data_IF_449057715934
#
_entry.id   IF_449057715934
#
_cell.length_a   1.000
_cell.length_b   1.000
_cell.length_c   1.000
_cell.angle_alpha   90.00
_cell.angle_beta   90.00
_cell.angle_gamma   90.00
#
_symmetry.space_group_name_H-M   'P 1'
#
loop_
_entity.id
_entity.type
_entity.pdbx_description
1 polymer ?
#
# COMPACT_ATOMS: atom_id res chain seq x y z
N UNK A 1 -28.35 -67.13 5.00
CA UNK A 1 -28.70 -65.64 5.51
C UNK A 1 -28.86 -65.02 4.66
N UNK A 2 -30.27 -64.95 4.45
CA UNK A 2 -31.75 -64.41 3.39
C UNK A 2 -31.84 -62.58 3.87
N UNK A 3 -30.70 -61.45 3.26
CA UNK A 3 -31.03 -60.42 3.81
C UNK A 3 -32.27 -59.90 3.45
N UNK A 4 -33.07 -59.24 4.39
CA UNK A 4 -34.60 -59.31 4.45
C UNK A 4 -35.17 -57.74 3.61
N UNK A 5 -36.24 -58.31 2.89
CA UNK A 5 -36.28 -57.37 1.53
C UNK A 5 -36.64 -55.94 1.84
N UNK A 6 -37.40 -55.67 3.27
CA UNK A 6 -37.77 -54.62 3.65
C UNK A 6 -36.49 -53.10 3.88
N UNK A 7 -35.35 -53.67 3.63
CA UNK A 7 -33.95 -52.90 3.57
C UNK A 7 -34.53 -52.35 2.21
N UNK A 8 -34.34 -53.07 1.45
CA UNK A 8 -34.62 -52.45 -0.21
C UNK A 8 -35.75 -51.58 -0.31
N UNK A 9 -36.72 -51.95 0.06
CA UNK A 9 -37.87 -51.11 -0.11
C UNK A 9 -37.78 -49.27 0.18
N UNK A 10 -37.04 -49.79 1.84
CA UNK A 10 -37.00 -48.35 2.57
C UNK A 10 -35.73 -47.40 2.30
N UNK A 11 -34.23 -47.99 1.22
CA UNK A 11 -33.82 -47.25 0.18
C UNK A 11 -34.62 -46.38 -0.85
N UNK A 12 -35.28 -47.07 -1.21
CA UNK A 12 -36.26 -46.62 -2.31
C UNK A 12 -37.25 -45.70 -2.08
N UNK A 13 -37.13 -45.57 -0.66
CA UNK A 13 -38.95 -44.30 -0.29
C UNK A 13 -37.83 -43.68 0.25
N UNK A 14 -36.63 -43.50 0.20
CA UNK A 14 -35.70 -42.64 0.81
C UNK A 14 -34.84 -42.03 -0.23
N UNK A 15 -34.39 -42.53 -1.75
CA UNK A 15 -34.46 -41.67 -2.85
C UNK A 15 -35.63 -41.07 -3.47
N UNK A 16 -36.80 -41.62 -3.30
CA UNK A 16 -37.71 -40.59 -3.56
C UNK A 16 -38.11 -39.55 -2.87
N UNK A 17 -38.78 -39.72 -1.54
CA UNK A 17 -37.99 -38.23 -0.53
C UNK A 17 -37.05 -37.20 -0.89
N UNK A 18 -35.65 -37.51 -1.37
CA UNK A 18 -34.80 -36.68 -2.08
C UNK A 18 -34.94 -36.37 -3.23
N UNK A 19 -35.77 -36.81 -3.99
CA UNK A 19 -36.02 -36.14 -5.30
C UNK A 19 -37.46 -35.21 -5.35
N UNK A 20 -38.05 -34.97 -4.17
CA UNK A 20 -39.40 -33.96 -4.24
C UNK A 20 -38.79 -32.89 -3.77
N UNK A 21 -37.41 -31.92 -3.72
CA UNK A 21 -37.24 -30.85 -3.37
C UNK A 21 -37.05 -29.64 -4.31
N UNK A 22 -37.03 -29.83 -5.62
CA UNK A 22 -36.76 -28.92 -6.46
C UNK A 22 -37.63 -28.45 -7.06
N UNK A 23 -38.49 -28.38 -7.01
CA UNK A 23 -40.42 -27.59 -6.95
C UNK A 23 -40.62 -26.68 -6.43
N UNK A 24 -40.37 -26.60 -5.01
CA UNK A 24 -41.14 -25.58 -3.93
C UNK A 24 -40.35 -24.50 -3.49
N UNK A 25 -39.40 -24.06 -4.52
CA UNK A 25 -38.53 -22.92 -4.39
C UNK A 25 -39.06 -22.09 -5.62
N UNK A 26 -39.58 -22.11 -6.39
CA UNK A 26 -39.93 -21.14 -7.65
C UNK A 26 -41.20 -20.08 -6.78
N UNK A 27 -40.26 -18.94 -6.29
CA UNK A 27 -41.00 -18.50 -5.83
C UNK A 27 -41.12 -16.93 -7.01
N UNK A 28 -42.48 -17.11 -7.14
CA UNK A 28 -42.85 -15.97 -8.11
C UNK A 28 -42.46 -14.39 -7.59
N UNK A 29 -41.26 -14.48 -8.03
CA UNK A 29 -40.26 -13.04 -7.78
C UNK A 29 -40.92 -12.22 -8.85
N UNK A 30 -41.85 -11.65 -8.49
CA UNK A 30 -42.54 -10.39 -8.97
C UNK A 30 -41.86 -9.17 -9.35
N UNK A 31 -41.45 -8.91 -10.35
CA UNK A 31 -40.21 -8.12 -11.37
C UNK A 31 -39.89 -7.33 -9.89
N UNK A 32 -39.00 -6.85 -9.31
CA UNK A 32 -39.21 -5.61 -8.43
C UNK A 32 -38.90 -4.04 -8.87
N UNK A 33 -38.68 -4.02 -10.31
CA UNK A 33 -38.96 -3.17 -11.06
C UNK A 33 -40.17 -3.20 -12.15
N UNK A 34 -41.49 -3.62 -11.77
CA UNK A 34 -42.76 -3.96 -12.53
C UNK A 34 -43.58 -2.96 -12.47
N UNK A 35 -42.87 -2.31 -11.36
CA UNK A 35 -44.06 -0.45 -11.04
C UNK A 35 -43.21 0.73 -11.46
N UNK A 36 -41.98 0.28 -12.05
CA UNK A 36 -40.90 1.46 -12.70
C UNK A 36 -41.16 1.46 -14.38
N UNK A 37 -41.77 2.17 -15.11
CA UNK A 37 -41.71 2.24 -16.14
C UNK A 37 -40.82 3.92 -16.84
N UNK A 38 -40.78 4.54 -16.71
CA UNK A 38 -39.76 5.86 -16.67
C UNK A 38 -38.36 5.67 -16.33
N UNK A 39 -37.56 6.23 -17.23
CA UNK A 39 -36.04 5.89 -16.68
C UNK A 39 -35.96 7.07 -15.72
N UNK A 40 -36.73 8.06 -15.40
CA UNK A 40 -36.46 9.35 -14.14
C UNK A 40 -37.35 8.42 -13.26
N UNK A 41 -38.16 7.52 -13.20
CA UNK A 41 -38.92 6.78 -12.02
C UNK A 41 -37.61 5.98 -11.54
N UNK A 42 -36.51 5.30 -11.77
CA UNK A 42 -35.35 4.14 -11.81
C UNK A 42 -34.33 5.36 -10.89
N UNK A 43 -34.02 6.27 -12.19
CA UNK A 43 -33.07 7.05 -11.49
C UNK A 43 -33.55 7.78 -9.84
N UNK A 44 -34.77 7.93 -9.39
CA UNK A 44 -34.98 8.92 -8.10
C UNK A 44 -35.28 7.90 -7.19
N UNK A 45 -35.78 6.23 -7.77
CA UNK A 45 -36.05 5.41 -6.77
C UNK A 45 -34.48 5.12 -6.24
N UNK A 46 -33.22 4.98 -7.15
CA UNK A 46 -32.65 4.32 -6.60
C UNK A 46 -31.41 5.53 -6.20
N UNK A 47 -31.78 7.17 -6.05
CA UNK A 47 -31.10 7.96 -5.80
C UNK A 47 -32.21 8.20 -3.92
N UNK A 48 -33.10 7.27 -3.97
CA UNK A 48 -33.77 7.60 -2.31
C UNK A 48 -33.22 6.29 -1.90
N UNK A 49 -32.73 5.29 -2.74
CA UNK A 49 -32.24 4.12 -1.92
C UNK A 49 -30.77 4.39 -1.49
N UNK A 50 -29.97 5.85 -2.42
CA UNK A 50 -28.48 6.37 -1.78
C UNK A 50 -28.93 6.48 -0.25
N UNK A 51 -30.04 7.91 -0.72
CA UNK A 51 -29.49 8.60 0.36
C UNK A 51 -30.05 8.15 1.62
N UNK A 52 -31.28 6.74 1.71
CA UNK A 52 -31.30 5.98 2.65
C UNK A 52 -30.36 5.13 3.71
N UNK A 53 -29.28 4.94 2.83
CA UNK A 53 -27.95 3.92 2.72
C UNK A 53 -28.24 2.92 2.38
N UNK A 54 -29.26 2.26 1.56
CA UNK A 54 -29.67 1.36 1.27
C UNK A 54 -29.06 0.82 -0.19
N UNK A 55 -27.81 1.09 0.05
CA UNK A 55 -26.51 0.99 -1.19
C UNK A 55 -26.70 -0.55 -2.32
N UNK A 56 -27.17 -1.45 -1.34
CA UNK A 56 -27.79 -2.90 -2.33
C UNK A 56 -28.60 -2.40 -3.57
N UNK A 57 -29.81 -2.01 -2.89
CA UNK A 57 -30.90 -1.54 -3.40
C UNK A 57 -30.75 -0.39 -4.75
N UNK A 58 -29.79 0.56 -4.48
CA UNK A 58 -29.43 1.29 -5.18
C UNK A 58 -28.53 0.53 -6.16
N UNK A 59 -27.94 0.06 -6.03
CA UNK A 59 -27.16 -1.08 -6.80
C UNK A 59 -27.86 -1.75 -7.99
N UNK A 60 -28.68 -2.40 -7.44
CA UNK A 60 -29.47 -3.08 -8.19
C UNK A 60 -30.58 -2.44 -9.16
N UNK A 61 -31.43 -1.07 -8.85
CA UNK A 61 -31.79 -0.31 -9.52
C UNK A 61 -31.19 0.56 -10.85
N UNK A 62 -30.09 1.04 -10.02
CA UNK A 62 -29.01 1.22 -11.25
C UNK A 62 -28.68 0.68 -12.37
N UNK A 63 -28.34 -0.99 -11.74
CA UNK A 63 -28.23 -1.68 -13.00
C UNK A 63 -29.10 -2.04 -13.76
N UNK A 64 -30.70 -1.76 -13.18
CA UNK A 64 -31.35 -2.34 -14.28
C UNK A 64 -32.28 -0.76 -14.77
N UNK A 65 -31.86 0.36 -14.37
CA UNK A 65 -31.83 2.00 -15.23
C UNK A 65 -30.81 1.15 -16.70
N UNK A 66 -29.58 1.02 -16.41
CA UNK A 66 -28.47 1.30 -17.26
C UNK A 66 -28.87 0.08 -18.53
N UNK A 67 -29.14 -1.09 -18.19
CA UNK A 67 -29.85 -2.21 -18.93
C UNK A 67 -31.17 -2.11 -19.68
N UNK A 68 -32.18 -1.10 -19.16
CA UNK A 68 -33.34 -1.08 -20.19
C UNK A 68 -33.50 0.29 -20.67
N UNK A 69 -32.75 0.94 -20.14
CA UNK A 69 -32.39 2.75 -20.74
C UNK A 69 -30.75 3.31 -21.06
N UNK A 70 -30.27 2.40 -21.85
CA UNK A 70 -28.93 2.30 -21.77
C UNK A 70 -27.96 3.69 -22.54
N UNK A 71 -29.20 4.96 -23.69
CA UNK A 71 -28.99 5.74 -23.80
C UNK A 71 -29.70 7.01 -23.29
N UNK A 72 -30.03 6.50 -21.92
CA UNK A 72 -31.32 7.42 -21.62
C UNK A 72 -30.60 9.20 -20.23
N UNK A 73 -31.32 9.84 -21.01
CA UNK A 73 -31.05 11.12 -20.32
C UNK A 73 -30.08 11.43 -18.75
N UNK A 74 -30.43 9.77 -18.05
CA UNK A 74 -29.74 9.54 -16.55
C UNK A 74 -28.91 8.45 -17.09
N UNK A 75 -28.82 8.00 -18.36
CA UNK A 75 -27.72 6.80 -17.90
C UNK A 75 -25.96 6.93 -17.68
N UNK A 76 -25.66 7.91 -18.10
CA UNK A 76 -23.89 8.37 -17.72
C UNK A 76 -24.10 9.05 -16.32
N UNK A 77 -25.35 9.55 -15.55
CA UNK A 77 -25.14 9.87 -14.49
C UNK A 77 -25.19 8.56 -13.45
N UNK A 78 -26.53 7.24 -13.36
CA UNK A 78 -26.36 6.23 -13.01
C UNK A 78 -24.94 5.56 -13.33
N UNK A 79 -24.12 5.58 -14.17
CA UNK A 79 -23.08 4.91 -14.12
C UNK A 79 -22.37 5.53 -13.49
N UNK A 80 -22.15 6.76 -13.10
CA UNK A 80 -21.18 7.17 -11.99
C UNK A 80 -21.69 6.93 -10.32
N UNK A 81 -22.93 6.95 -10.24
CA UNK A 81 -23.56 6.84 -9.22
C UNK A 81 -23.59 5.50 -8.05
N UNK A 82 -23.58 4.58 -9.30
CA UNK A 82 -23.16 3.32 -9.11
C UNK A 82 -22.04 2.57 -8.49
N UNK A 83 -20.89 3.40 -9.01
CA UNK A 83 -19.26 3.61 -8.54
C UNK A 83 -19.25 3.98 -7.10
N UNK A 84 -20.15 4.80 -6.52
CA UNK A 84 -20.32 5.71 -4.74
C UNK A 84 -20.96 4.69 -4.39
N UNK A 85 -22.07 3.83 -5.17
CA UNK A 85 -23.16 2.98 -4.38
C UNK A 85 -22.37 1.48 -4.14
N UNK A 86 -21.55 0.83 -4.74
CA UNK A 86 -20.59 -0.29 -4.72
C UNK A 86 -19.29 0.26 -3.59
N UNK A 87 -18.71 2.04 -4.10
CA UNK A 87 -17.62 1.90 -2.31
C UNK A 87 -17.97 1.97 -1.19
N UNK A 88 -19.56 2.78 -1.20
CA UNK A 88 -20.18 2.75 -0.11
C UNK A 88 -20.66 1.36 0.52
N UNK A 89 -20.84 0.47 -0.50
CA UNK A 89 -22.01 -0.96 0.00
C UNK A 89 -20.30 -2.06 0.62
N UNK A 90 -19.25 -1.17 0.14
CA UNK A 90 -17.90 -1.76 0.75
C UNK A 90 -17.44 -2.58 -0.33
N UNK A 91 -17.75 -2.69 -1.28
CA UNK A 91 -17.48 -3.41 -2.93
C UNK A 91 -16.91 -2.97 -3.55
N UNK A 92 -15.07 -2.81 -3.22
CA UNK A 92 -14.33 -1.68 -3.86
C UNK A 92 -13.77 -2.29 -5.01
N UNK A 93 -14.19 -3.67 -5.22
CA UNK A 93 -13.74 -4.33 -6.35
C UNK A 93 -14.63 -4.13 -7.76
N UNK A 94 -15.93 -4.02 -7.55
CA UNK A 94 -16.71 -3.69 -8.24
C UNK A 94 -17.04 -2.13 -8.35
N UNK A 95 -16.91 -1.53 -7.28
CA UNK A 95 -16.70 0.16 -7.20
C UNK A 95 -15.37 0.60 -8.54
N UNK A 96 -14.02 -0.23 -8.44
CA UNK A 96 -13.03 -0.16 -8.93
C UNK A 96 -13.35 0.01 -11.18
N UNK A 97 -14.17 -1.18 -11.10
CA UNK A 97 -14.24 -1.79 -12.27
C UNK A 97 -15.56 -0.98 -13.01
N UNK A 98 -16.38 -0.15 -12.50
CA UNK A 98 -17.16 0.53 -12.55
C UNK A 98 -16.81 1.78 -12.88
N UNK A 99 -15.79 2.43 -12.07
CA UNK A 99 -15.13 3.62 -12.35
C UNK A 99 -14.34 3.59 -14.11
N UNK A 100 -13.15 2.72 -13.67
CA UNK A 100 -12.69 2.02 -15.11
C UNK A 100 -13.87 1.91 -16.33
N UNK A 101 -15.07 1.04 -16.35
CA UNK A 101 -16.08 1.35 -17.21
C UNK A 101 -16.46 2.72 -17.68
N UNK A 102 -16.68 3.83 -16.58
CA UNK A 102 -17.38 4.83 -16.91
C UNK A 102 -16.46 5.85 -17.55
N UNK A 103 -14.67 5.72 -17.12
CA UNK A 103 -13.75 6.52 -18.23
C UNK A 103 -13.60 5.90 -19.47
N UNK A 104 -13.84 4.75 -19.68
CA UNK A 104 -13.87 4.63 -21.16
C UNK A 104 -15.08 4.59 -21.77
N UNK A 105 -16.42 4.68 -21.16
CA UNK A 105 -16.95 4.88 -22.04
C UNK A 105 -17.71 6.38 -22.01
N UNK A 106 -16.95 7.49 -20.97
CA UNK A 106 -17.95 8.26 -21.04
C UNK A 106 -16.25 9.76 -20.48
N UNK A 107 -15.24 9.33 -21.88
CA UNK A 107 -14.05 10.17 -21.39
C UNK A 107 -14.37 11.73 -21.33
N UNK A 108 -15.42 12.33 -22.29
CA UNK A 108 -15.62 13.66 -22.45
C UNK A 108 -16.83 14.63 -21.00
N UNK A 109 -17.05 13.49 -20.24
CA UNK A 109 -18.07 13.95 -19.02
C UNK A 109 -17.55 14.75 -17.74
N UNK A 110 -18.59 15.95 -17.38
CA UNK A 110 -17.97 16.61 -16.65
C UNK A 110 -17.82 16.12 -15.18
N UNK A 111 -18.03 14.99 -15.05
CA UNK A 111 -17.43 14.16 -13.52
C UNK A 111 -16.51 12.66 -14.19
N UNK A 112 -15.65 13.09 -14.99
CA UNK A 112 -14.77 12.70 -15.49
C UNK A 112 -13.46 12.28 -14.61
N UNK A 113 -13.03 13.07 -13.43
CA UNK A 113 -12.19 13.57 -12.63
C UNK A 113 -12.52 12.53 -11.50
N UNK A 114 -14.18 12.47 -10.91
CA UNK A 114 -14.66 12.33 -9.83
C UNK A 114 -14.51 10.59 -10.11
N UNK A 115 -14.58 9.76 -11.50
CA UNK A 115 -14.58 8.45 -11.74
C UNK A 115 -13.06 7.98 -11.51
N UNK A 116 -11.78 9.13 -11.86
CA UNK A 116 -10.54 8.93 -11.59
C UNK A 116 -10.10 8.43 -10.38
N UNK A 117 -11.06 9.60 -9.52
CA UNK A 117 -10.80 9.67 -8.16
C UNK A 117 -10.85 8.30 -7.08
N UNK A 118 -12.61 8.30 -7.30
CA UNK A 118 -12.84 6.81 -6.79
C UNK A 118 -12.20 5.42 -7.41
N UNK A 119 -12.23 5.55 -8.45
CA UNK A 119 -10.78 4.30 -8.87
C UNK A 119 -9.75 4.83 -7.89
N UNK A 120 -9.22 5.10 -7.64
CA UNK A 120 -7.85 5.38 -6.62
C UNK A 120 -8.15 5.17 -5.58
N UNK A 121 -9.24 5.36 -5.18
CA UNK A 121 -10.01 5.21 -3.53
C UNK A 121 -10.84 4.18 -3.34
N UNK A 122 -11.48 3.35 -4.09
CA UNK A 122 -11.44 2.24 -4.16
C UNK A 122 -10.12 1.44 -3.74
N UNK A 123 -9.45 1.27 -4.25
CA UNK A 123 -7.74 0.76 -4.17
C UNK A 123 -6.81 1.10 -2.88
N UNK A 124 -7.82 2.32 -2.25
CA UNK A 124 -7.03 2.61 -0.91
C UNK A 124 -7.46 2.10 0.30
N UNK A 125 -6.59 1.05 0.69
CA UNK A 125 -6.67 0.48 1.96
C UNK A 125 -6.71 0.86 3.00
N UNK A 126 -7.51 2.02 3.87
CA UNK A 126 -6.86 2.80 4.84
C UNK A 126 -7.51 1.73 5.63
N UNK A 127 -7.88 0.59 5.82
CA UNK A 127 -8.56 -0.33 7.04
C UNK A 127 -8.33 0.11 8.30
N UNK A 128 -7.41 1.32 8.80
CA UNK A 128 -7.28 2.12 9.98
C UNK A 128 -8.86 1.97 10.45
N UNK A 129 -9.71 0.74 10.54
CA UNK A 129 -10.94 1.14 11.34
C UNK A 129 -11.06 0.92 13.12
N UNK A 130 -11.79 0.80 13.79
CA UNK A 130 -12.05 1.10 14.97
C UNK A 130 -10.83 0.26 16.20
N UNK A 131 -11.38 -0.83 15.29
CA UNK A 131 -9.95 -2.25 15.63
C UNK A 131 -9.07 -2.01 15.71
N UNK A 132 -8.41 -1.39 14.86
CA UNK A 132 -6.47 -0.59 14.69
C UNK A 132 -6.42 -0.12 15.77
N UNK A 133 -7.10 0.66 16.37
CA UNK A 133 -7.02 1.52 17.37
C UNK A 133 -6.85 0.84 19.16
N UNK A 134 -7.08 -0.48 18.86
CA UNK A 134 -7.41 -1.30 20.06
C UNK A 134 -6.23 -2.42 19.87
N UNK A 135 -5.58 -2.71 19.05
CA UNK A 135 -4.67 -3.50 18.70
C UNK A 135 -3.84 -2.78 17.22
N UNK A 136 -3.16 -2.55 17.49
CA UNK A 136 -1.38 -1.58 16.68
C UNK A 136 -1.21 -2.53 16.05
N UNK A 137 -1.80 -2.74 14.74
CA UNK A 137 -1.82 -4.00 13.46
C UNK A 137 -0.85 -3.17 12.20
N UNK A 138 0.18 -3.69 12.38
CA UNK A 138 1.05 -2.66 11.20
C UNK A 138 0.37 -3.28 10.02
N UNK A 139 0.10 -2.68 9.37
CA UNK A 139 -0.34 -2.85 8.19
C UNK A 139 0.50 -2.70 6.70
N UNK A 140 1.97 -1.93 7.13
CA UNK A 140 2.99 -2.07 6.26
C UNK A 140 3.73 -3.40 6.24
N UNK A 141 3.57 -4.17 6.60
CA UNK A 141 3.57 -5.58 6.61
C UNK A 141 2.27 -6.54 5.79
N UNK A 142 1.37 -6.15 5.10
CA UNK A 142 0.69 -6.55 4.46
C UNK A 142 0.89 -6.33 2.97
N UNK A 143 0.73 -7.24 1.61
CA UNK A 143 0.85 -6.73 0.25
C UNK A 143 0.87 -5.19 0.19
N UNK A 144 1.90 -4.53 -0.67
CA UNK A 144 1.72 -3.51 -1.08
C UNK A 144 0.91 -2.90 -2.21
N UNK A 145 0.68 -3.92 -2.96
CA UNK A 145 -0.41 -4.27 -4.77
C UNK A 145 -1.29 -3.46 -4.21
N UNK A 146 -2.40 -3.07 -3.68
CA UNK A 146 -2.97 -2.28 -3.58
C UNK A 146 -3.14 -0.71 -3.40
N UNK A 147 -1.48 -0.15 -2.37
CA UNK A 147 -1.25 0.94 -2.05
C UNK A 147 -0.35 1.38 -3.55
N UNK A 148 -0.25 0.09 -3.94
CA UNK A 148 0.95 0.90 -5.50
C UNK A 148 -0.01 1.15 -6.42
N UNK A 149 -1.00 0.08 -6.52
CA UNK A 149 -2.50 1.08 -7.84
C UNK A 149 -3.06 2.26 -7.20
N UNK A 150 -3.50 2.37 -6.32
CA UNK A 150 -4.36 3.14 -5.65
C UNK A 150 -2.86 4.71 -5.60
N UNK A 151 -1.82 4.38 -5.70
CA UNK A 151 -0.98 5.57 -5.62
C UNK A 151 -0.72 6.03 -7.60
N UNK A 152 -1.10 5.12 -8.19
CA UNK A 152 -1.07 4.97 -9.59
C UNK A 152 -2.23 5.69 -10.32
N UNK A 153 -3.14 5.40 -9.76
CA UNK A 153 -4.81 6.09 -9.51
C UNK A 153 -4.15 7.31 -9.93
N UNK A 154 -4.20 7.92 -8.47
CA UNK A 154 -4.37 9.15 -7.90
C UNK A 154 -3.46 10.09 -8.60
N UNK A 155 -2.37 9.45 -9.14
CA UNK A 155 -1.36 9.92 -10.07
C UNK A 155 -1.66 10.50 -11.15
N UNK A 156 -2.64 9.50 -11.97
CA UNK A 156 -3.35 9.70 -13.31
C UNK A 156 -4.33 10.96 -13.16
N UNK A 157 -4.92 10.51 -12.59
CA UNK A 157 -5.88 12.02 -11.57
C UNK A 157 -5.11 13.07 -11.91
N UNK A 158 -4.38 13.33 -11.18
CA UNK A 158 -3.67 14.51 -10.83
C UNK A 158 -2.64 15.02 -12.38
N UNK A 159 -2.02 14.27 -13.08
CA UNK A 159 -1.76 13.95 -14.08
C UNK A 159 -2.68 14.26 -15.06
N UNK A 160 -3.82 14.36 -15.53
CA UNK A 160 -4.75 14.53 -16.28
C UNK A 160 -5.29 16.19 -16.01
N UNK A 161 -6.38 15.98 -14.96
CA UNK A 161 -6.91 16.76 -13.86
C UNK A 161 -6.34 17.58 -12.80
N UNK A 162 -5.41 18.19 -12.92
CA UNK A 162 -4.49 18.81 -12.16
C UNK A 162 -5.56 19.65 -10.88
N UNK A 163 -6.58 20.30 -11.74
CA UNK A 163 -7.04 21.54 -11.50
C UNK A 163 -8.81 20.78 -10.70
N UNK A 164 -8.56 19.42 -11.04
CA UNK A 164 -9.84 18.84 -9.89
C UNK A 164 -10.44 19.04 -8.55
N UNK A 165 -11.52 19.18 -8.15
CA UNK A 165 -11.88 18.92 -6.88
C UNK A 165 -11.21 18.38 -5.98
N UNK A 166 -11.05 17.26 -6.31
CA UNK A 166 -10.24 16.07 -5.65
C UNK A 166 -9.01 15.84 -5.78
N UNK A 167 -8.11 17.01 -6.33
CA UNK A 167 -6.63 16.82 -6.67
C UNK A 167 -5.97 17.16 -5.28
N UNK A 168 -6.46 17.76 -4.59
CA UNK A 168 -5.79 18.05 -2.85
C UNK A 168 -5.77 16.99 -2.10
N UNK A 169 -7.16 16.00 -2.02
CA UNK A 169 -7.16 15.02 -0.89
C UNK A 169 -6.24 13.78 -1.85
N UNK A 170 -6.86 13.63 -3.03
CA UNK A 170 -6.00 12.55 -3.98
C UNK A 170 -4.09 12.92 -4.02
N UNK A 171 -3.58 14.09 -3.52
CA UNK A 171 -1.90 14.34 -3.20
C UNK A 171 -1.72 14.17 -1.94
N UNK A 172 -2.60 14.60 -0.84
CA UNK A 172 -2.58 13.81 0.53
C UNK A 172 -2.31 12.68 0.61
N UNK A 173 -3.42 11.73 0.04
CA UNK A 173 -3.49 10.31 -0.22
C UNK A 173 -2.37 9.51 -0.68
N UNK A 174 -1.52 10.33 -1.79
CA UNK A 174 0.02 9.65 -2.33
C UNK A 174 1.01 10.11 -1.30
N UNK A 175 0.74 11.21 -0.86
CA UNK A 175 2.18 10.89 0.50
C UNK A 175 1.89 10.06 1.28
N UNK A 176 0.64 9.90 2.02
CA UNK A 176 0.41 8.74 2.88
C UNK A 176 1.09 7.59 2.28
N UNK A 177 0.24 7.03 1.12
CA UNK A 177 0.76 6.12 0.34
C UNK A 177 2.04 5.26 0.18
N UNK A 178 2.91 6.64 -0.09
CA UNK A 178 4.24 6.74 -0.62
C UNK A 178 5.35 6.24 0.86
N UNK A 179 4.90 6.78 2.16
CA UNK A 179 5.44 6.88 2.95
C UNK A 179 5.33 5.30 3.25
N UNK A 180 4.12 4.55 3.46
CA UNK A 180 3.44 3.35 3.58
C UNK A 180 4.21 2.85 2.61
N UNK A 181 4.54 2.45 0.87
CA UNK A 181 5.06 1.90 0.35
C UNK A 181 7.08 1.66 0.97
N UNK A 182 7.46 3.03 1.37
CA UNK A 182 8.67 3.17 2.13
C UNK A 182 9.03 2.36 2.85
N UNK A 183 8.06 2.33 3.86
CA UNK A 183 8.03 1.77 5.54
C UNK A 183 8.36 0.20 4.84
N UNK A 184 6.97 -0.33 3.67
CA UNK A 184 7.10 -1.50 4.27
C UNK A 184 8.73 -2.26 3.63
N UNK A 185 9.48 -1.38 2.59
CA UNK A 185 11.06 -1.99 1.98
C UNK A 185 11.56 -1.79 3.21
N UNK A 186 11.66 -0.89 4.51
CA UNK A 186 12.12 -0.55 5.34
C UNK A 186 11.98 -2.74 6.65
N UNK A 187 10.91 -2.37 6.33
CA UNK A 187 10.41 -4.12 7.02
C UNK A 187 10.69 -5.29 6.16
N UNK A 188 11.09 -5.04 5.35
CA UNK A 188 11.46 -6.55 4.38
C UNK A 188 13.23 -6.34 4.59
N UNK A 189 13.26 -5.04 4.51
CA UNK A 189 15.03 -5.00 4.58
C UNK A 189 15.26 -5.34 6.08
N UNK A 190 14.55 -5.36 7.03
CA UNK A 190 15.08 -5.50 8.54
C UNK A 190 14.71 -7.49 8.72
N UNK A 191 13.79 -8.05 7.87
CA UNK A 191 13.91 -9.27 8.05
C UNK A 191 14.63 -9.84 7.67
N UNK A 192 15.50 -9.53 6.49
CA UNK A 192 16.43 -10.06 5.30
C UNK A 192 17.93 -9.74 6.71
N UNK A 193 18.18 -8.43 7.26
CA UNK A 193 19.26 -8.29 8.33
C UNK A 193 19.14 -9.21 9.41
N UNK A 194 17.82 -9.77 9.81
CA UNK A 194 17.30 -10.55 11.11
C UNK A 194 18.26 -12.09 10.32
N UNK A 195 17.89 -12.34 9.21
CA UNK A 195 18.44 -13.78 8.55
C UNK A 195 19.98 -13.31 7.97
N UNK A 196 20.47 -12.35 8.35
CA UNK A 196 22.34 -12.27 7.83
C UNK A 196 21.96 -12.15 5.97
N UNK A 197 21.25 -11.78 5.29
CA UNK A 197 20.88 -12.08 4.36
C UNK A 197 21.17 -9.97 3.64
N UNK A 198 22.23 -9.82 4.07
CA UNK A 198 22.80 -8.74 4.10
C UNK A 198 22.68 -7.90 2.93
N UNK A 199 23.01 -8.31 1.48
CA UNK A 199 22.98 -8.34 0.19
C UNK A 199 21.93 -7.98 0.14
N UNK A 200 20.62 -8.88 0.37
CA UNK A 200 19.26 -8.47 0.01
C UNK A 200 18.92 -7.51 0.90
N UNK A 201 19.24 -7.37 1.92
CA UNK A 201 19.21 -5.81 3.13
C UNK A 201 19.06 -4.64 2.43
N UNK A 202 20.76 -4.43 1.98
CA UNK A 202 21.31 -3.55 1.39
C UNK A 202 20.42 -3.30 0.10
N UNK A 203 19.69 -3.99 -0.66
CA UNK A 203 19.69 -3.96 -2.16
C UNK A 203 17.78 -3.10 -2.03
N UNK A 204 17.05 -3.72 -0.83
CA UNK A 204 16.03 -2.77 -0.07
C UNK A 204 16.34 -1.78 0.25
N UNK A 205 17.27 -1.10 1.15
CA UNK A 205 17.83 -0.20 1.81
C UNK A 205 18.22 1.06 0.54
N UNK A 206 18.74 0.76 -0.40
CA UNK A 206 18.82 1.47 -1.60
C UNK A 206 18.36 1.41 -2.42
N UNK A 207 17.06 0.88 -2.61
CA UNK A 207 15.70 0.86 -3.23
C UNK A 207 14.88 1.91 -2.63
N UNK A 208 14.71 2.11 -1.41
CA UNK A 208 13.97 3.31 -0.39
C UNK A 208 14.76 4.67 -0.47
N UNK A 209 16.03 4.64 -0.73
CA UNK A 209 17.06 5.88 -1.61
C UNK A 209 16.77 6.09 -2.51
N UNK A 210 16.73 5.45 -3.36
CA UNK A 210 16.46 5.78 -4.78
C UNK A 210 15.22 6.26 -5.42
N UNK A 211 14.33 5.71 -4.49
CA UNK A 211 12.45 5.95 -4.53
C UNK A 211 11.62 6.76 -3.82
N UNK A 212 11.94 6.74 -3.28
CA UNK A 212 11.21 7.21 -1.74
C UNK A 212 11.38 8.55 -1.29
N UNK A 213 12.86 9.31 -1.91
CA UNK A 213 13.13 10.30 -1.27
C UNK A 213 12.34 11.47 -0.70
N UNK A 214 12.44 12.14 0.84
CA UNK A 214 11.54 12.57 1.62
C UNK A 214 10.29 12.43 1.85
N UNK A 215 10.27 10.72 1.90
CA UNK A 215 9.65 9.86 2.73
C UNK A 215 10.42 9.84 4.21
N UNK A 216 9.86 10.05 5.50
CA UNK A 216 10.65 9.53 6.99
C UNK A 216 11.18 8.06 6.94
N UNK A 217 11.10 7.07 6.36
CA UNK A 217 12.03 5.58 6.19
C UNK A 217 13.47 5.99 5.04
N UNK A 218 13.70 6.69 4.83
CA UNK A 218 14.77 7.33 4.03
C UNK A 218 15.81 7.27 5.28
N UNK A 219 15.70 7.41 6.01
CA UNK A 219 16.84 7.45 6.95
C UNK A 219 16.93 6.10 7.51
N UNK A 220 15.85 4.91 7.88
CA UNK A 220 15.87 4.17 7.72
C UNK A 220 16.73 3.35 6.92
N UNK A 221 16.50 3.65 5.70
CA UNK A 221 17.09 3.05 4.54
C UNK A 221 18.66 3.08 4.50
N UNK A 222 19.33 4.26 5.19
CA UNK A 222 20.30 4.78 4.80
C UNK A 222 21.41 3.87 5.98
N UNK A 223 20.36 3.82 7.24
CA UNK A 223 20.93 3.14 8.50
C UNK A 223 20.92 1.99 7.93
N UNK A 224 20.18 0.95 7.24
CA UNK A 224 20.29 -0.42 6.78
C UNK A 224 21.71 -0.15 5.82
N UNK A 225 21.98 0.53 4.92
CA UNK A 225 22.93 0.71 3.99
C UNK A 225 24.35 0.55 4.63
N UNK A 226 24.46 1.96 5.75
CA UNK A 226 25.61 1.25 6.66
C UNK A 226 25.67 0.02 7.47
N UNK A 227 24.59 -0.92 8.01
CA UNK A 227 24.97 -2.20 8.45
C UNK A 227 24.96 -2.93 7.47
N UNK A 228 24.85 -3.10 6.37
CA UNK A 228 25.01 -4.30 5.47
C UNK A 228 26.31 -3.72 4.98
N UNK A 229 27.11 -2.78 5.01
CA UNK A 229 28.19 -2.50 4.21
C UNK A 229 29.17 -2.90 5.12
N UNK A 230 28.54 -2.72 6.71
CA UNK A 230 29.65 -3.17 7.59
C UNK A 230 29.91 -4.43 8.04
N UNK A 231 28.52 -5.33 7.79
CA UNK A 231 28.48 -6.55 7.85
C UNK A 231 29.21 -7.44 6.38
N UNK A 232 29.40 -6.75 5.36
CA UNK A 232 29.81 -7.20 4.56
C UNK A 232 31.22 -7.05 4.18
N UNK A 233 32.18 -5.76 5.26
CA UNK A 233 33.18 -5.60 5.30
C UNK A 233 33.60 -4.37 4.19
N UNK A 234 32.40 -3.87 3.93
CA UNK A 234 32.89 -2.82 2.82
C UNK A 234 32.74 -1.34 3.53
N UNK A 235 33.92 -1.12 4.64
CA UNK A 235 34.23 0.09 5.23
C UNK A 235 33.94 1.00 4.40
N UNK A 236 34.64 1.86 3.13
CA UNK A 236 34.40 2.99 2.84
C UNK A 236 33.06 3.12 2.31
N UNK A 237 32.11 2.41 1.91
CA UNK A 237 31.05 2.41 1.86
C UNK A 237 30.18 2.64 2.71
N UNK A 238 30.25 2.00 4.32
CA UNK A 238 29.81 1.86 5.28
C UNK A 238 30.25 3.51 5.78
N UNK A 239 30.70 3.89 5.86
CA UNK A 239 31.72 5.60 6.15
C UNK A 239 30.92 6.40 5.73
N UNK A 240 31.07 6.57 4.05
CA UNK A 240 29.98 7.79 3.19
C UNK A 240 28.47 7.69 3.30
N UNK A 241 28.13 6.50 4.00
CA UNK A 241 26.40 6.29 4.40
C UNK A 241 26.32 6.49 5.66
N UNK A 242 27.15 6.47 6.32
CA UNK A 242 27.49 7.18 7.68
C UNK A 242 27.30 8.31 8.03
N UNK A 243 28.39 9.15 7.04
CA UNK A 243 28.10 10.67 6.70
C UNK A 243 27.12 11.13 6.52
N UNK A 244 26.38 10.20 5.32
CA UNK A 244 25.02 10.97 5.22
C UNK A 244 24.30 10.84 6.00
N UNK A 245 24.38 9.33 6.93
CA UNK A 245 23.40 9.67 8.06
C UNK A 245 23.10 10.45 8.69
N UNK A 246 24.93 10.95 9.15
CA UNK A 246 24.82 11.94 10.74
C UNK A 246 24.64 13.22 10.07
N UNK A 247 24.80 13.88 8.69
CA UNK A 247 24.51 14.85 7.74
C UNK A 247 23.13 15.11 8.14
N UNK A 248 22.02 14.10 7.65
CA UNK A 248 21.04 14.87 7.39
C UNK A 248 20.37 14.41 8.34
N UNK A 249 20.03 13.18 9.44
CA UNK A 249 19.49 12.38 10.09
C UNK A 249 20.21 12.00 11.52
N UNK A 250 20.57 13.59 11.69
CA UNK A 250 21.49 13.46 13.37
C UNK A 250 20.81 12.26 14.47
N UNK A 251 19.93 12.63 14.37
CA UNK A 251 19.06 12.27 15.60
C UNK A 251 18.43 10.78 15.55
N UNK A 252 18.68 10.03 14.30
CA UNK A 252 18.74 8.44 13.87
C UNK A 252 18.59 7.80 15.20
N UNK A 253 17.84 6.86 15.82
CA UNK A 253 18.52 5.60 16.89
C UNK A 253 19.02 4.98 16.30
N UNK A 254 19.85 4.87 15.47
CA UNK A 254 20.41 3.86 14.74
C UNK A 254 22.47 4.80 15.50
N UNK A 255 22.27 6.09 15.45
CA UNK A 255 23.15 6.76 16.11
C UNK A 255 23.27 6.64 17.51
N UNK A 256 24.40 6.61 18.32
CA UNK A 256 24.70 6.83 19.80
C UNK A 256 25.14 8.22 20.19
N UNK A 257 25.55 8.50 21.65
CA UNK A 257 25.26 9.68 22.23
C UNK A 257 26.99 10.02 21.76
N UNK A 258 27.81 8.86 21.26
CA UNK A 258 29.04 9.54 20.57
C UNK A 258 29.22 9.82 19.66
N UNK A 259 28.47 9.50 18.39
CA UNK A 259 27.94 9.54 16.91
C UNK A 259 28.30 8.65 16.41
N UNK A 260 28.36 7.38 17.07
CA UNK A 260 28.96 6.30 16.52
C UNK A 260 27.78 5.49 16.05
N UNK A 261 27.65 4.54 14.82
CA UNK A 261 26.67 3.40 14.50
C UNK A 261 26.88 2.43 15.66
N UNK A 262 25.12 1.74 15.74
CA UNK A 262 24.54 1.18 16.57
C UNK A 262 24.70 -0.10 15.93
N UNK A 263 25.50 -1.03 15.61
CA UNK A 263 25.04 -2.15 14.76
C UNK A 263 24.18 -2.63 15.80
N UNK A 264 23.21 -3.70 15.24
CA UNK A 264 22.75 -4.97 16.03
C UNK A 264 23.30 -5.72 16.19
N UNK A 265 23.32 -5.86 17.84
CA UNK A 265 24.31 -7.97 17.81
C UNK A 265 23.11 -8.52 18.32
N UNK A 266 21.70 -8.26 17.95
CA UNK A 266 21.12 -9.40 18.30
C UNK A 266 20.19 -9.72 16.95
N UNK A 267 20.38 -10.85 16.12
CA UNK A 267 20.26 -10.69 15.35
C UNK A 267 19.28 -12.77 15.14
N UNK A 268 18.24 -12.91 14.86
CA UNK A 268 17.41 -13.99 14.88
C UNK A 268 18.51 -15.37 14.27
N UNK A 269 18.06 -16.06 14.38
CA UNK A 269 18.69 -17.34 14.48
C UNK A 269 18.73 -18.37 14.91
N UNK A 270 16.86 -19.19 15.09
CA UNK A 270 16.48 -20.02 15.42
C UNK A 270 17.13 -21.40 15.65
N UNK A 271 17.79 -21.75 17.08
CA UNK A 271 18.23 -23.23 17.74
C UNK A 271 17.15 -24.50 16.98
N UNK A 272 17.63 -25.74 16.58
CA UNK A 272 16.73 -26.47 16.73
C UNK A 272 15.83 -27.02 17.86
N UNK A 273 15.78 -26.24 18.77
CA UNK A 273 15.24 -26.78 20.05
C UNK A 273 14.24 -25.51 20.11
N UNK A 274 14.40 -24.61 19.95
CA UNK A 274 13.41 -23.31 19.72
C UNK A 274 12.41 -23.54 17.98
N UNK A 275 13.29 -24.01 17.37
CA UNK A 275 11.97 -24.30 15.94
C UNK A 275 10.96 -25.71 16.26
N UNK A 276 11.87 -26.83 17.01
CA UNK A 276 10.96 -27.77 17.12
C UNK A 276 9.68 -27.56 18.35
N UNK A 277 10.58 -26.97 19.36
CA UNK A 277 9.76 -26.14 20.37
C UNK A 277 8.23 -25.25 20.05
N UNK A 278 8.60 -24.86 18.91
CA UNK A 278 7.40 -23.74 18.49
C UNK A 278 7.79 -22.61 19.39
N UNK A 279 8.82 -22.17 19.66
CA UNK A 279 9.22 -21.04 20.25
C UNK A 279 9.39 -21.24 21.56
N UNK A 280 8.49 -21.83 22.19
CA UNK A 280 8.61 -23.17 23.87
C UNK A 280 9.89 -22.67 24.56
N UNK A 281 11.19 -23.15 23.73
CA UNK A 281 12.40 -23.18 24.47
C UNK A 281 13.77 -23.08 24.02
N UNK A 282 14.27 -22.71 24.17
CA UNK A 282 15.71 -22.59 23.59
C UNK A 282 15.95 -20.77 22.97
N UNK A 283 17.64 -20.94 22.64
CA UNK A 283 17.34 -19.32 22.29
C UNK A 283 17.43 -18.87 20.44
N UNK A 284 16.66 -17.56 20.43
CA UNK A 284 16.47 -17.34 19.22
C UNK A 284 17.87 -15.99 18.47
N UNK A 285 18.51 -15.44 19.36
CA UNK A 285 19.38 -14.86 19.50
C UNK A 285 20.71 -15.03 18.96
N UNK A 286 21.39 -15.08 17.84
CA UNK A 286 23.05 -15.53 17.23
C UNK A 286 23.43 -13.57 17.65
N UNK A 287 24.82 -13.48 17.68
CA UNK A 287 25.69 -12.71 17.27
C UNK A 287 26.19 -12.86 16.00
N UNK A 288 25.96 -12.17 14.97
CA UNK A 288 26.59 -12.29 13.90
C UNK A 288 27.98 -11.89 13.83
N UNK A 289 29.52 -11.72 13.76
CA UNK A 289 30.79 -11.79 13.67
C UNK A 289 30.71 -10.59 12.80
N UNK A 290 30.76 -9.11 12.80
CA UNK A 290 31.41 -8.46 11.48
C UNK A 290 32.29 -9.17 10.79
N UNK A 291 32.31 -9.23 9.60
CA UNK A 291 33.14 -9.59 8.22
C UNK A 291 34.72 -8.92 8.92
N UNK A 292 35.57 -10.02 9.06
CA UNK A 292 36.73 -9.38 9.53
C UNK A 292 37.39 -8.29 8.87
N UNK A 293 37.19 -7.22 9.34
CA UNK A 293 38.36 -5.69 8.71
C UNK A 293 38.55 -5.25 10.19
N UNK A 294 39.93 -5.27 10.32
CA UNK A 294 40.55 -4.54 11.13
C UNK A 294 40.08 -3.05 10.08
N UNK A 295 39.19 -2.34 11.57
CA UNK A 295 38.75 -1.44 10.82
C UNK A 295 40.09 -0.44 10.65
N UNK A 296 40.55 0.02 9.57
CA UNK A 296 41.41 1.43 9.59
C UNK A 296 41.41 2.79 10.70
N UNK A 297 41.99 3.03 11.23
CA UNK A 297 41.73 4.01 12.30
C UNK A 297 41.09 5.25 11.72
N UNK A 298 41.42 5.40 10.52
CA UNK A 298 40.99 6.09 9.65
C UNK A 298 40.55 5.97 8.56
N UNK A 299 39.16 6.14 8.21
CA UNK A 299 38.08 6.07 7.23
C UNK A 299 38.88 7.00 6.06
N UNK A 300 38.73 6.31 4.45
CA UNK A 300 39.45 7.28 3.58
C UNK A 300 38.49 8.54 3.44
N UNK A 301 37.10 8.04 3.99
CA UNK A 301 36.28 8.72 4.14
C UNK A 301 36.19 9.85 5.05
N UNK A 302 36.42 9.71 6.40
CA UNK A 302 37.39 10.94 6.82
C UNK A 302 37.97 12.05 6.34
N UNK A 303 38.96 11.54 5.53
CA UNK A 303 39.60 12.62 4.77
C UNK A 303 39.06 12.88 3.90
N UNK A 304 38.10 12.16 2.89
CA UNK A 304 37.16 13.27 2.20
C UNK A 304 36.39 13.96 2.86
N UNK A 305 35.63 13.63 3.97
CA UNK A 305 35.02 14.29 5.31
C UNK A 305 35.73 15.77 5.28
N UNK A 306 36.80 15.21 6.17
CA UNK A 306 37.64 16.58 6.13
C UNK A 306 38.15 17.14 5.14
N UNK A 307 38.05 17.20 3.90
CA UNK A 307 38.65 17.80 2.85
C UNK A 307 37.65 18.56 2.63
N UNK A 308 36.22 18.33 2.83
CA UNK A 308 34.95 19.05 1.81
C UNK A 308 34.93 20.00 3.77
N UNK A 309 35.11 19.74 4.92
CA UNK A 309 34.79 20.47 5.52
C UNK A 309 36.04 21.56 5.68
N UNK A 310 37.10 20.97 5.44
CA UNK A 310 38.39 22.33 5.47
C UNK A 310 38.72 22.69 3.98
N UNK A 311 37.39 22.49 3.07
CA UNK A 311 37.71 23.97 1.85
C UNK A 311 37.34 25.05 2.67
N UNK A 312 37.92 26.11 2.51
CA UNK A 312 38.35 27.62 3.00
C UNK A 312 36.85 27.58 2.23
N UNK A 313 35.75 28.54 3.05
CA UNK A 313 34.58 29.25 2.41
C UNK A 313 35.50 30.63 1.77
N UNK A 314 36.48 30.53 0.46
CA UNK A 314 36.64 31.31 -0.13
C UNK A 314 35.80 32.55 -0.55
N UNK A 315 35.50 33.37 0.94
CA UNK A 315 34.64 34.80 0.83
C UNK A 315 34.97 35.37 -0.75
N UNK A 316 34.51 35.80 -1.32
CA UNK A 316 34.93 36.64 -2.34
C UNK A 316 35.26 37.74 -2.19
N UNK A 317 36.94 37.94 -2.34
CA UNK A 317 36.89 39.32 -2.53
C UNK A 317 36.04 40.29 -2.39
N UNK A 318 36.25 41.76 -1.83
CA UNK A 318 35.02 42.84 -2.12
C UNK A 318 35.33 43.29 -3.39
N UNK A 319 36.76 42.90 -3.80
CA UNK A 319 36.85 43.57 -5.17
C UNK A 319 35.89 42.84 -6.36
N UNK A 320 36.10 41.34 -5.96
CA UNK A 320 35.21 39.96 -7.01
C UNK A 320 33.53 40.67 -6.58
N UNK A 321 33.15 40.94 -5.50
CA UNK A 321 32.04 41.46 -5.36
C UNK A 321 30.95 42.89 -6.11
N UNK A 322 32.32 44.03 -6.09
CA UNK A 322 31.79 45.26 -6.66
C UNK A 322 32.43 44.89 -8.26
N UNK A 323 33.00 44.14 -8.51
CA UNK A 323 33.48 43.38 -9.96
C UNK A 323 32.56 42.84 -10.77
N UNK A 324 31.14 42.47 -9.73
CA UNK A 324 30.99 40.99 -10.29
C UNK A 324 31.57 39.62 -11.06
N UNK A 325 32.80 39.33 -10.34
CA UNK A 325 33.84 38.65 -10.92
C UNK A 325 34.17 38.85 -12.07
N UNK A 326 34.68 39.79 -12.76
CA UNK A 326 35.55 40.05 -13.62
C UNK A 326 37.27 40.04 -13.51
N UNK A 327 37.51 40.87 -11.80
CA UNK A 327 38.40 40.38 -11.21
C UNK A 327 38.09 39.77 -10.04
N UNK A 328 39.36 38.41 -9.73
CA UNK A 328 39.33 37.82 -8.56
C UNK A 328 40.06 38.41 -7.03
#
# INVERSE_FOLDING_TARGET
MTRPAYIRYLHVGVLFLLLGGCGLFDRDEADEFSGLTTEEQFYRRALEQLESRNYSGAISTYQALESRFPFGRFAAQAQIEIVYAYFSNGDEEAARAAADRFIRLHPENENIDYAYYMKGLASFNDRSGILSRLIPVDYTRRDPGLAQESFNDFAQLLALYPDSAYAADARARMVYLRNNLAAYEIHVANYYLDRRAYIAALRRGQYVVENFQGTPAVSDGVAIMVESYLRLGLNELADTSMALLKENYPDHISIDDDGDFRVRTEITDPSLLYTVSFGLLGDNRGDPPLAPTQRPGTSGSQQIINSQRNQPSSGRSLLSILTFGLFN
#
